data_IF_845278993395
#
_entry.id   IF_845278993395
#
_cell.length_a   1.000
_cell.length_b   1.000
_cell.length_c   1.000
_cell.angle_alpha   90.00
_cell.angle_beta   90.00
_cell.angle_gamma   90.00
#
_symmetry.space_group_name_H-M   'P 1'
#
loop_
_entity.id
_entity.type
_entity.pdbx_description
1 polymer ?
#
# COMPACT_ATOMS: atom_id res chain seq x y z
N UNK A 1 -19.20 -48.29 -7.02
CA UNK A 1 -19.69 -47.33 -8.42
C UNK A 1 -18.63 -46.50 -8.67
N UNK A 2 -17.95 -45.81 -7.39
CA UNK A 2 -16.45 -44.98 -7.61
C UNK A 2 -15.97 -45.29 -8.59
N UNK A 3 -14.93 -46.03 -8.79
CA UNK A 3 -13.72 -46.30 -9.52
C UNK A 3 -13.50 -46.11 -11.23
N UNK A 4 -14.83 -46.12 -11.89
CA UNK A 4 -15.19 -46.34 -13.00
C UNK A 4 -14.78 -44.59 -13.52
N UNK A 5 -15.35 -43.73 -12.38
CA UNK A 5 -15.01 -42.37 -13.05
C UNK A 5 -13.65 -41.74 -12.87
N UNK A 6 -12.96 -41.92 -11.66
CA UNK A 6 -11.73 -41.37 -11.86
C UNK A 6 -10.63 -42.15 -13.01
N UNK A 7 -10.78 -43.08 -13.49
CA UNK A 7 -10.34 -43.93 -14.37
C UNK A 7 -10.54 -43.54 -15.62
N UNK A 8 -11.83 -43.25 -15.78
CA UNK A 8 -12.45 -42.47 -17.14
C UNK A 8 -11.74 -40.89 -17.34
N UNK A 9 -11.79 -40.17 -16.01
CA UNK A 9 -11.21 -38.54 -15.95
C UNK A 9 -9.90 -39.08 -16.12
N UNK A 10 -9.15 -39.55 -15.59
CA UNK A 10 -7.63 -39.88 -16.10
C UNK A 10 -7.15 -40.18 -17.23
N UNK A 11 -8.09 -41.61 -17.91
CA UNK A 11 -7.65 -41.61 -19.29
C UNK A 11 -8.13 -40.54 -20.21
N UNK A 12 -9.26 -39.59 -20.17
CA UNK A 12 -9.58 -38.22 -21.07
C UNK A 12 -8.62 -37.19 -20.76
N UNK A 13 -7.89 -37.07 -19.37
CA UNK A 13 -7.31 -35.78 -19.08
C UNK A 13 -6.16 -36.27 -19.97
N UNK A 14 -5.65 -37.85 -19.50
CA UNK A 14 -4.01 -37.87 -20.05
C UNK A 14 -4.59 -38.14 -21.49
N UNK A 15 -5.25 -38.83 -22.76
CA UNK A 15 -5.06 -38.61 -23.88
C UNK A 15 -5.55 -36.88 -24.65
N UNK A 16 -5.99 -36.39 -23.87
CA UNK A 16 -6.24 -35.08 -24.19
C UNK A 16 -5.16 -33.74 -23.83
N UNK A 17 -4.11 -33.90 -23.13
CA UNK A 17 -2.91 -33.49 -23.10
C UNK A 17 -1.96 -33.96 -23.40
N UNK A 18 -1.90 -34.96 -23.89
CA UNK A 18 -0.87 -35.76 -24.83
C UNK A 18 -1.51 -34.89 -26.68
N UNK A 19 -2.75 -35.27 -26.68
CA UNK A 19 -2.94 -34.23 -27.66
C UNK A 19 -2.82 -32.96 -28.00
N UNK A 20 -2.99 -32.08 -26.99
CA UNK A 20 -2.92 -31.08 -26.93
C UNK A 20 -1.28 -30.62 -27.16
N UNK A 21 -0.52 -31.15 -26.91
CA UNK A 21 0.92 -31.01 -27.02
C UNK A 21 1.46 -31.12 -27.80
N UNK A 22 1.36 -32.39 -28.05
CA UNK A 22 1.57 -33.20 -29.67
C UNK A 22 0.60 -32.41 -31.02
N UNK A 23 -0.13 -31.75 -30.65
CA UNK A 23 -1.00 -30.52 -31.97
C UNK A 23 -0.16 -29.72 -31.63
N UNK A 24 0.12 -28.97 -30.65
CA UNK A 24 0.68 -27.46 -30.81
C UNK A 24 2.28 -27.71 -31.60
N UNK A 25 3.30 -28.71 -31.10
CA UNK A 25 4.39 -29.02 -31.20
C UNK A 25 4.47 -29.52 -32.88
N UNK A 26 3.48 -30.67 -33.64
CA UNK A 26 3.20 -31.03 -34.88
C UNK A 26 2.67 -29.48 -35.69
N UNK A 27 1.98 -29.27 -35.13
CA UNK A 27 1.11 -27.51 -35.98
C UNK A 27 1.97 -26.77 -35.93
N UNK A 28 3.22 -26.76 -35.46
CA UNK A 28 4.17 -25.59 -35.64
C UNK A 28 5.09 -26.23 -36.54
N UNK A 29 5.58 -27.38 -36.68
CA UNK A 29 6.17 -28.14 -37.48
C UNK A 29 5.85 -28.42 -39.04
N UNK A 30 4.74 -28.82 -39.04
CA UNK A 30 4.09 -28.59 -40.49
C UNK A 30 3.82 -27.30 -41.18
N UNK A 31 3.56 -26.38 -40.11
CA UNK A 31 3.66 -25.02 -40.86
C UNK A 31 5.43 -24.27 -41.60
N UNK A 32 6.23 -24.90 -40.52
CA UNK A 32 7.73 -24.65 -41.00
C UNK A 32 8.21 -25.16 -42.51
N UNK A 33 7.29 -26.98 -42.53
CA UNK A 33 7.68 -27.22 -43.58
C UNK A 33 6.73 -27.18 -44.92
N UNK A 34 5.63 -25.91 -44.27
CA UNK A 34 5.05 -25.51 -46.19
C UNK A 34 5.64 -24.07 -46.43
N UNK A 35 6.02 -24.46 -48.00
CA UNK A 35 6.70 -23.60 -48.72
C UNK A 35 5.59 -22.53 -49.21
N UNK A 36 4.11 -23.18 -49.88
CA UNK A 36 3.07 -22.34 -50.71
C UNK A 36 2.05 -22.15 -49.42
N UNK A 37 2.32 -20.30 -49.85
CA UNK A 37 0.72 -19.74 -49.27
C UNK A 37 -0.66 -20.41 -49.01
N UNK A 38 -1.03 -20.85 -49.91
CA UNK A 38 -2.62 -21.89 -50.23
C UNK A 38 -2.24 -22.48 -49.65
N UNK A 39 -1.06 -22.99 -49.59
CA UNK A 39 -1.41 -24.69 -48.61
C UNK A 39 -1.85 -24.37 -47.25
N UNK A 40 -0.63 -23.21 -46.54
CA UNK A 40 -0.89 -22.92 -45.37
C UNK A 40 -1.95 -22.07 -44.97
N UNK A 41 -3.09 -21.26 -46.09
CA UNK A 41 -4.02 -21.20 -45.45
C UNK A 41 -5.13 -21.95 -45.11
N UNK A 42 -4.69 -23.13 -46.36
CA UNK A 42 -5.82 -24.59 -46.61
C UNK A 42 -5.49 -24.85 -44.63
N UNK A 43 -3.87 -25.66 -44.55
CA UNK A 43 -4.17 -25.63 -43.41
C UNK A 43 -4.52 -24.78 -41.80
N UNK A 44 -4.33 -23.73 -41.71
CA UNK A 44 -4.56 -22.66 -40.88
C UNK A 44 -6.12 -22.43 -40.54
N UNK A 45 -6.84 -22.63 -41.47
CA UNK A 45 -8.34 -23.31 -41.93
C UNK A 45 -8.95 -24.15 -40.66
N UNK A 46 -8.15 -25.56 -41.71
CA UNK A 46 -8.16 -27.01 -40.76
C UNK A 46 -7.98 -26.30 -39.08
N UNK A 47 -6.73 -26.08 -38.96
CA UNK A 47 -6.55 -26.20 -37.13
C UNK A 47 -7.28 -25.44 -36.60
N UNK A 48 -7.80 -24.28 -37.19
CA UNK A 48 -8.51 -23.50 -36.62
C UNK A 48 -9.73 -24.33 -36.25
N UNK A 49 -10.67 -24.90 -37.21
CA UNK A 49 -11.87 -26.11 -37.34
C UNK A 49 -10.97 -26.94 -36.59
N UNK A 50 -10.71 -27.92 -36.17
CA UNK A 50 -9.56 -29.00 -35.27
C UNK A 50 -9.66 -28.24 -33.24
N UNK A 51 -9.18 -27.00 -33.54
CA UNK A 51 -9.42 -26.39 -32.03
C UNK A 51 -11.23 -26.33 -31.91
N UNK A 52 -11.86 -25.00 -32.87
CA UNK A 52 -13.01 -25.03 -32.52
C UNK A 52 -14.04 -26.55 -31.87
N UNK A 53 -13.61 -27.54 -32.63
CA UNK A 53 -14.15 -28.44 -31.93
C UNK A 53 -13.90 -29.36 -30.99
N UNK A 54 -12.62 -28.97 -30.88
CA UNK A 54 -11.88 -29.81 -29.46
C UNK A 54 -12.47 -29.24 -28.25
N UNK A 55 -12.68 -27.63 -28.48
CA UNK A 55 -12.93 -26.66 -27.34
C UNK A 55 -14.75 -27.17 -26.93
N UNK A 56 -15.12 -26.71 -28.32
CA UNK A 56 -16.78 -26.99 -28.16
C UNK A 56 -17.22 -28.11 -27.67
N UNK A 57 -16.62 -29.59 -27.66
CA UNK A 57 -16.39 -30.76 -26.87
C UNK A 57 -16.44 -30.95 -25.62
N UNK A 58 -15.22 -30.07 -25.68
CA UNK A 58 -15.12 -30.25 -23.96
C UNK A 58 -15.55 -28.65 -23.43
N UNK A 59 -16.52 -27.81 -23.79
CA UNK A 59 -18.00 -26.94 -23.40
C UNK A 59 -18.53 -27.96 -22.84
N UNK A 60 -19.34 -28.31 -23.97
CA UNK A 60 -20.22 -29.49 -23.80
C UNK A 60 -20.42 -30.52 -22.42
N UNK A 61 -18.94 -30.85 -22.37
CA UNK A 61 -18.81 -31.74 -21.29
C UNK A 61 -18.72 -31.12 -19.70
N UNK A 62 -18.47 -30.12 -19.93
CA UNK A 62 -18.17 -29.42 -18.78
C UNK A 62 -19.54 -28.55 -18.46
N UNK A 63 -20.46 -28.66 -19.08
CA UNK A 63 -21.95 -28.22 -19.41
C UNK A 63 -22.80 -29.32 -18.46
N UNK A 64 -22.68 -30.48 -19.24
CA UNK A 64 -23.45 -31.67 -18.30
C UNK A 64 -22.73 -32.58 -17.35
N UNK A 65 -21.73 -32.00 -16.68
CA UNK A 65 -21.20 -32.16 -15.69
C UNK A 65 -21.41 -31.32 -14.15
N UNK A 66 -21.88 -30.08 -14.93
CA UNK A 66 -22.70 -28.90 -14.33
C UNK A 66 -23.80 -29.04 -13.70
N UNK A 67 -24.41 -29.65 -14.97
CA UNK A 67 -26.19 -29.60 -14.76
C UNK A 67 -26.56 -30.38 -13.79
N UNK A 68 -26.05 -31.21 -13.35
CA UNK A 68 -26.34 -32.67 -12.45
C UNK A 68 -25.62 -32.63 -10.81
N UNK A 69 -25.31 -31.36 -10.56
CA UNK A 69 -24.44 -31.56 -9.23
C UNK A 69 -24.65 -29.80 -8.87
N UNK A 70 -25.81 -29.86 -7.65
CA UNK A 70 -25.78 -28.93 -6.61
C UNK A 70 -24.46 -28.45 -6.14
N UNK A 71 -24.03 -27.78 -6.77
CA UNK A 71 -22.60 -26.72 -6.04
C UNK A 71 -22.40 -26.69 -4.17
N UNK A 72 -20.81 -27.11 -4.32
CA UNK A 72 -20.03 -26.43 -3.06
C UNK A 72 -18.61 -27.17 -2.92
N UNK A 73 -18.10 -28.02 -3.89
CA UNK A 73 -16.87 -28.67 -3.39
C UNK A 73 -15.71 -28.53 -4.61
N UNK A 74 -14.31 -28.08 -3.89
CA UNK A 74 -13.54 -27.69 -4.49
C UNK A 74 -12.90 -28.89 -5.89
N UNK A 75 -13.06 -29.80 -5.69
CA UNK A 75 -12.86 -31.33 -5.98
C UNK A 75 -13.25 -30.67 -7.73
N UNK A 76 -14.69 -29.79 -7.66
CA UNK A 76 -15.09 -30.02 -9.11
C UNK A 76 -14.54 -28.41 -10.00
N UNK A 77 -14.21 -27.28 -9.35
CA UNK A 77 -13.51 -26.48 -10.23
C UNK A 77 -12.68 -26.88 -11.14
N UNK A 78 -11.78 -28.12 -10.86
CA UNK A 78 -10.43 -28.57 -11.55
C UNK A 78 -10.86 -28.77 -12.81
N UNK A 79 -12.24 -29.73 -14.06
CA UNK A 79 -12.45 -29.58 -14.98
C UNK A 79 -12.36 -28.22 -15.56
N UNK A 80 -12.67 -27.29 -14.99
CA UNK A 80 -12.83 -25.67 -15.33
C UNK A 80 -11.51 -25.01 -15.26
N UNK A 81 -10.93 -24.64 -14.31
CA UNK A 81 -9.50 -24.27 -14.39
C UNK A 81 -8.59 -25.09 -15.72
N UNK A 82 -8.65 -26.63 -15.68
CA UNK A 82 -8.13 -27.45 -16.88
C UNK A 82 -8.49 -26.93 -18.17
N UNK A 83 -9.92 -26.86 -18.35
CA UNK A 83 -10.66 -25.63 -19.19
C UNK A 83 -9.68 -24.73 -19.73
N UNK A 84 -9.93 -23.79 -18.59
CA UNK A 84 -9.30 -21.93 -19.24
C UNK A 84 -7.96 -22.43 -19.52
N UNK A 85 -6.94 -23.23 -18.90
CA UNK A 85 -5.85 -23.47 -18.78
C UNK A 85 -5.68 -23.74 -20.95
N UNK A 86 -6.18 -25.11 -20.96
CA UNK A 86 -5.71 -26.10 -22.42
C UNK A 86 -6.55 -24.27 -23.94
N UNK A 87 -7.50 -23.97 -23.21
CA UNK A 87 -8.25 -22.42 -23.86
C UNK A 87 -7.27 -21.81 -24.57
N UNK A 88 -6.60 -21.48 -23.19
CA UNK A 88 -5.77 -20.54 -23.49
C UNK A 88 -4.38 -21.02 -24.46
N UNK A 89 -3.72 -22.21 -24.29
CA UNK A 89 -2.96 -22.63 -25.20
C UNK A 89 -3.23 -22.89 -26.35
N UNK A 90 -4.18 -23.51 -26.68
CA UNK A 90 -4.88 -23.59 -28.11
C UNK A 90 -4.76 -22.21 -29.08
N UNK A 91 -5.59 -21.49 -28.37
CA UNK A 91 -6.07 -20.04 -29.08
C UNK A 91 -4.30 -19.37 -29.16
N UNK A 92 -3.44 -19.83 -28.03
CA UNK A 92 -1.84 -18.46 -28.50
C UNK A 92 -1.22 -18.90 -29.31
N UNK A 93 -1.55 -20.49 -30.03
CA UNK A 93 -0.72 -21.48 -31.21
C UNK A 93 -1.17 -20.48 -32.32
N UNK A 94 -2.26 -19.66 -32.52
CA UNK A 94 -2.60 -18.66 -33.40
C UNK A 94 -1.69 -17.42 -33.37
N UNK A 95 -1.85 -16.76 -32.05
CA UNK A 95 -0.94 -15.59 -31.53
C UNK A 95 0.76 -15.42 -31.52
N UNK A 96 1.21 -17.02 -31.70
CA UNK A 96 2.20 -17.53 -31.89
C UNK A 96 3.06 -17.75 -33.78
N UNK A 97 1.65 -17.84 -34.63
CA UNK A 97 1.73 -18.06 -35.93
C UNK A 97 1.44 -16.67 -36.32
N UNK A 98 1.28 -15.08 -35.27
CA UNK A 98 0.82 -13.73 -36.39
C UNK A 98 -0.17 -13.97 -37.07
N UNK A 99 -1.15 -14.80 -36.96
CA UNK A 99 -2.19 -15.13 -37.80
C UNK A 99 -3.36 -14.66 -36.86
N UNK A 100 -3.69 -13.31 -36.30
CA UNK A 100 -4.46 -12.65 -35.14
C UNK A 100 -5.86 -12.81 -35.65
N UNK A 101 -6.33 -12.62 -36.35
CA UNK A 101 -7.89 -12.96 -37.50
C UNK A 101 -8.77 -14.06 -36.89
N UNK A 102 -8.13 -15.13 -37.15
CA UNK A 102 -8.22 -16.72 -36.39
C UNK A 102 -8.30 -16.65 -35.01
N UNK A 103 -7.03 -16.08 -34.53
CA UNK A 103 -7.13 -16.18 -33.21
C UNK A 103 -8.03 -15.32 -32.34
N UNK A 104 -7.98 -14.36 -33.28
CA UNK A 104 -9.35 -13.30 -32.11
C UNK A 104 -10.88 -13.73 -32.69
N UNK A 105 -11.38 -14.09 -33.29
CA UNK A 105 -12.56 -15.25 -33.92
C UNK A 105 -12.51 -16.24 -32.65
N UNK A 106 -11.71 -17.17 -32.42
CA UNK A 106 -11.63 -17.91 -31.46
C UNK A 106 -11.83 -17.19 -30.27
N UNK A 107 -11.01 -16.66 -29.92
CA UNK A 107 -10.90 -15.84 -28.61
C UNK A 107 -12.31 -15.08 -28.19
N UNK A 108 -12.79 -14.65 -28.79
CA UNK A 108 -14.11 -13.72 -28.81
C UNK A 108 -15.42 -15.00 -28.76
N UNK A 109 -15.08 -16.02 -29.30
CA UNK A 109 -16.04 -16.96 -29.03
C UNK A 109 -15.88 -18.12 -28.03
N UNK A 110 -14.95 -18.10 -27.64
CA UNK A 110 -14.48 -18.79 -26.37
C UNK A 110 -14.37 -17.91 -25.24
N UNK A 111 -14.39 -16.81 -25.06
CA UNK A 111 -14.49 -15.70 -24.30
C UNK A 111 -12.96 -15.99 -23.12
N UNK A 112 -11.61 -16.14 -24.28
CA UNK A 112 -10.81 -15.68 -23.88
C UNK A 112 -10.03 -14.77 -23.61
N UNK A 113 -10.13 -13.61 -22.52
CA UNK A 113 -10.11 -12.52 -22.28
C UNK A 113 -8.34 -12.51 -22.54
N UNK A 114 -7.28 -13.31 -22.27
CA UNK A 114 -5.99 -12.96 -22.21
C UNK A 114 -5.78 -12.74 -23.22
N UNK A 115 -6.19 -14.26 -24.17
CA UNK A 115 -5.77 -13.86 -25.59
C UNK A 115 -6.12 -13.00 -26.25
N UNK A 116 -7.29 -12.59 -26.53
CA UNK A 116 -7.72 -11.00 -26.84
C UNK A 116 -7.01 -9.81 -26.31
N UNK A 117 -6.80 -9.54 -25.19
CA UNK A 117 -5.53 -8.73 -24.96
C UNK A 117 -4.29 -8.65 -25.22
N UNK A 118 -3.68 -10.20 -25.72
CA UNK A 118 -2.52 -10.28 -26.31
C UNK A 118 -2.57 -10.09 -27.66
N UNK A 119 -3.40 -10.59 -28.51
CA UNK A 119 -3.55 -10.06 -29.78
C UNK A 119 -3.59 -8.64 -29.71
N UNK A 120 -4.35 -7.81 -29.05
CA UNK A 120 -4.50 -6.24 -29.52
C UNK A 120 -3.20 -5.67 -29.06
N UNK A 121 -2.69 -6.07 -28.05
CA UNK A 121 -1.20 -5.33 -27.91
C UNK A 121 0.02 -5.46 -28.82
N UNK A 122 -0.09 -6.78 -29.29
CA UNK A 122 0.73 -7.16 -30.46
C UNK A 122 0.68 -6.39 -31.69
N UNK A 123 -1.19 -6.19 -31.57
CA UNK A 123 -1.63 -5.07 -33.08
C UNK A 123 -1.51 -3.59 -32.93
N UNK A 124 -1.03 -3.33 -31.83
CA UNK A 124 -1.47 -2.38 -30.97
C UNK A 124 -2.60 -1.22 -31.48
N UNK A 125 -3.89 -2.24 -31.34
CA UNK A 125 -5.08 -1.98 -31.35
C UNK A 125 -5.69 -0.90 -30.55
N UNK A 126 -5.65 -0.03 -30.28
CA UNK A 126 -6.05 0.61 -28.34
C UNK A 126 -8.32 0.81 -28.61
N UNK A 127 -8.91 0.93 -30.24
CA UNK A 127 -9.89 1.05 -30.47
C UNK A 127 -10.97 -0.48 -29.85
N UNK A 128 -9.88 -1.22 -30.69
CA UNK A 128 -10.69 -2.28 -30.20
C UNK A 128 -10.51 -2.97 -28.99
N UNK A 129 -9.07 -2.80 -28.29
CA UNK A 129 -9.50 -2.86 -26.65
C UNK A 129 -10.39 -2.33 -25.96
N UNK A 130 -10.44 -1.21 -26.59
CA UNK A 130 -11.73 0.15 -25.43
C UNK A 130 -12.96 -1.26 -25.96
N UNK A 131 -13.48 -1.60 -26.94
CA UNK A 131 -14.65 -2.05 -27.44
C UNK A 131 -14.69 -3.06 -26.45
N UNK A 132 -13.70 -3.94 -26.32
CA UNK A 132 -13.60 -5.23 -25.48
C UNK A 132 -14.51 -5.02 -24.66
N UNK A 133 -13.72 -3.59 -23.46
CA UNK A 133 -13.37 -3.18 -21.88
C UNK A 133 -14.75 -2.87 -22.09
N UNK A 134 -15.81 -2.36 -22.99
CA UNK A 134 -17.17 -1.71 -22.81
C UNK A 134 -17.71 -3.05 -23.42
N UNK A 135 -17.65 -4.26 -23.74
CA UNK A 135 -18.58 -4.90 -24.24
C UNK A 135 -18.69 -5.93 -22.85
N UNK A 136 -17.56 -6.26 -22.34
CA UNK A 136 -17.23 -7.68 -21.24
C UNK A 136 -17.13 -7.29 -19.81
N UNK A 137 -16.80 -5.64 -19.87
CA UNK A 137 -16.61 -4.94 -18.77
C UNK A 137 -16.11 -5.72 -17.60
N UNK A 138 -16.78 -5.75 -16.17
CA UNK A 138 -16.15 -5.94 -15.17
C UNK A 138 -15.24 -7.31 -15.50
N UNK A 139 -15.26 -8.80 -15.68
CA UNK A 139 -14.53 -9.71 -15.89
C UNK A 139 -13.06 -9.62 -16.97
N UNK A 140 -13.60 -8.60 -18.19
CA UNK A 140 -12.28 -8.05 -18.97
C UNK A 140 -11.40 -7.79 -17.71
N UNK A 141 -12.05 -6.70 -17.24
CA UNK A 141 -10.62 -5.54 -16.58
C UNK A 141 -9.92 -6.48 -15.22
N UNK A 142 -10.62 -7.52 -14.58
CA UNK A 142 -9.56 -8.62 -13.96
C UNK A 142 -8.63 -8.63 -14.39
N UNK A 143 -8.56 -9.51 -15.87
CA UNK A 143 -7.82 -10.09 -16.82
C UNK A 143 -6.84 -9.29 -17.21
N UNK A 144 -7.45 -7.91 -17.59
CA UNK A 144 -6.59 -6.74 -18.21
C UNK A 144 -6.04 -6.54 -17.05
N UNK A 145 -6.19 -5.59 -16.10
CA UNK A 145 -5.27 -5.59 -14.69
C UNK A 145 -3.77 -6.23 -14.20
N UNK A 146 -4.10 -8.37 -14.13
CA UNK A 146 -3.37 -8.90 -14.02
C UNK A 146 -1.97 -9.28 -14.94
N UNK A 147 -2.76 -8.72 -16.43
CA UNK A 147 -1.94 -8.92 -17.41
C UNK A 147 -0.40 -7.44 -17.63
N UNK A 148 -1.79 -6.26 -17.27
CA UNK A 148 -0.84 -5.48 -17.06
C UNK A 148 0.30 -5.28 -16.28
N UNK A 149 0.02 -5.80 -14.86
CA UNK A 149 0.83 -6.23 -13.26
C UNK A 149 2.32 -6.99 -14.01
N UNK A 150 2.30 -8.46 -14.74
CA UNK A 150 3.01 -8.60 -15.07
C UNK A 150 3.72 -7.85 -16.13
N UNK A 151 3.49 -6.90 -17.00
CA UNK A 151 3.89 -6.63 -17.75
C UNK A 151 4.58 -5.16 -17.10
N UNK A 152 4.60 -4.75 -15.95
CA UNK A 152 4.81 -3.70 -15.12
C UNK A 152 4.29 -2.35 -15.74
N UNK A 153 3.16 -2.41 -16.55
CA UNK A 153 2.45 -1.85 -17.52
C UNK A 153 1.38 -0.98 -17.22
N UNK A 154 1.46 -0.92 -15.88
CA UNK A 154 -0.03 -0.08 -15.49
C UNK A 154 -0.47 1.26 -15.47
N UNK A 155 0.65 1.96 -16.32
CA UNK A 155 0.63 3.47 -16.48
C UNK A 155 -1.02 3.64 -17.43
N UNK A 156 -0.83 2.14 -18.27
CA UNK A 156 -1.55 2.42 -19.82
C UNK A 156 -3.09 2.92 -18.93
N UNK A 157 -3.30 2.10 -17.57
CA UNK A 157 -5.20 2.28 -17.32
C UNK A 157 -5.20 3.95 -17.03
N UNK A 158 -4.31 4.40 -16.85
CA UNK A 158 -4.37 5.98 -16.65
C UNK A 158 -4.49 6.91 -17.69
N UNK A 159 -3.90 6.21 -18.73
CA UNK A 159 -4.29 6.82 -20.15
C UNK A 159 -5.43 7.67 -20.51
N UNK A 160 -5.66 8.75 -21.22
CA UNK A 160 -7.21 8.86 -21.54
C UNK A 160 -7.89 8.14 -21.78
N UNK A 161 -7.67 7.68 -22.57
CA UNK A 161 -8.06 6.17 -23.81
C UNK A 161 -9.06 5.62 -22.63
N UNK A 162 -8.05 5.02 -21.53
CA UNK A 162 -9.05 3.82 -20.82
C UNK A 162 -9.95 4.53 -19.56
N UNK A 163 -9.12 5.62 -19.12
CA UNK A 163 -9.26 5.85 -18.29
C UNK A 163 -10.80 6.54 -18.48
N UNK A 164 -11.49 7.42 -19.30
CA UNK A 164 -12.79 8.03 -19.37
C UNK A 164 -13.63 6.89 -19.26
N UNK A 165 -13.69 5.87 -19.39
CA UNK A 165 -14.42 4.36 -19.85
C UNK A 165 -15.47 4.09 -18.55
N UNK A 166 -16.33 3.98 -18.41
CA UNK A 166 -17.01 3.49 -17.26
C UNK A 166 -16.91 2.22 -16.75
N UNK A 167 -16.60 1.32 -16.87
CA UNK A 167 -16.31 -0.01 -16.73
C UNK A 167 -14.84 0.04 -15.96
N UNK A 168 -13.58 0.90 -16.53
CA UNK A 168 -12.83 1.43 -16.10
C UNK A 168 -12.37 1.81 -14.79
N UNK A 169 -13.37 3.22 -14.92
CA UNK A 169 -13.91 3.97 -13.30
C UNK A 169 -14.52 3.36 -12.32
N UNK A 170 -15.43 2.09 -12.88
CA UNK A 170 -15.72 1.39 -12.04
C UNK A 170 -14.90 0.21 -10.92
N UNK A 171 -14.14 -0.17 -11.76
CA UNK A 171 -13.52 -1.11 -11.47
C UNK A 171 -11.91 -0.16 -10.61
N UNK A 172 -11.79 0.56 -10.87
CA UNK A 172 -10.56 1.20 -10.61
C UNK A 172 -11.26 1.82 -9.04
N UNK A 173 -12.59 2.29 -8.90
CA UNK A 173 -13.06 2.65 -7.61
C UNK A 173 -13.28 1.54 -6.54
N UNK A 174 -13.49 0.00 -6.91
CA UNK A 174 -13.39 -1.29 -6.49
C UNK A 174 -12.45 -1.62 -5.79
N UNK A 175 -10.92 -0.35 -6.36
CA UNK A 175 -10.30 -1.14 -5.50
C UNK A 175 -9.07 0.44 -4.78
N UNK A 176 -9.17 0.05 -3.44
CA UNK A 176 -8.67 1.54 -2.42
C UNK A 176 -7.64 2.05 -2.82
N UNK A 177 -6.79 1.52 -3.16
CA UNK A 177 -5.53 2.21 -4.01
C UNK A 177 -5.48 2.80 -5.56
N UNK A 178 -6.80 3.11 -6.27
CA UNK A 178 -6.86 3.94 -6.95
C UNK A 178 -8.34 4.77 -7.37
N UNK A 179 -9.24 4.21 -6.19
CA UNK A 179 -10.60 5.05 -5.82
C UNK A 179 -10.28 6.78 -5.00
N UNK A 180 -8.95 7.05 -5.27
CA UNK A 180 -9.11 8.67 -4.71
C UNK A 180 -8.97 9.63 -6.39
N UNK A 181 -8.19 8.51 -7.42
CA UNK A 181 -7.68 9.11 -8.86
C UNK A 181 -9.29 8.89 -9.22
N UNK A 182 -10.23 8.15 -9.22
CA UNK A 182 -11.38 8.26 -10.08
C UNK A 182 -12.66 9.22 -9.23
N UNK A 183 -11.80 9.80 -7.79
CA UNK A 183 -12.75 10.63 -7.35
C UNK A 183 -12.37 11.90 -7.47
N UNK A 184 -10.99 12.30 -8.05
CA UNK A 184 -10.65 13.48 -8.49
C UNK A 184 -11.16 13.52 -9.53
N UNK A 185 -11.18 12.61 -10.20
CA UNK A 185 -11.45 12.78 -11.84
C UNK A 185 -13.29 13.06 -11.70
N UNK A 186 -14.09 12.82 -10.49
CA UNK A 186 -15.08 13.38 -10.38
C UNK A 186 -16.01 14.53 -10.29
N UNK A 187 -14.25 15.02 -9.62
CA UNK A 187 -14.93 16.27 -8.55
C UNK A 187 -15.43 16.15 -7.25
N UNK A 188 -15.25 14.96 -6.67
CA UNK A 188 -15.41 14.52 -5.54
C UNK A 188 -14.14 14.38 -4.62
N UNK A 189 -13.56 15.97 -4.26
CA UNK A 189 -12.20 15.93 -3.65
C UNK A 189 -12.59 15.57 -2.17
N UNK A 190 -13.59 15.59 -1.66
CA UNK A 190 -13.80 15.20 -0.14
C UNK A 190 -13.62 13.75 0.13
N UNK A 191 -14.59 12.87 -0.79
CA UNK A 191 -14.01 11.55 -0.61
C UNK A 191 -12.60 11.47 -1.16
N UNK A 192 -12.35 11.82 -1.91
CA UNK A 192 -10.40 11.64 -2.63
C UNK A 192 -9.42 11.97 -1.45
N UNK A 193 -9.82 12.80 -0.70
CA UNK A 193 -9.05 13.25 0.62
C UNK A 193 -9.26 12.09 1.74
N UNK A 194 -10.33 11.31 1.87
CA UNK A 194 -10.49 10.32 2.32
C UNK A 194 -9.74 9.22 2.25
N UNK A 195 -10.01 8.76 0.95
CA UNK A 195 -9.32 7.52 0.56
C UNK A 195 -7.97 7.48 0.37
N UNK A 196 -7.25 8.86 0.35
CA UNK A 196 -5.85 8.65 0.12
C UNK A 196 -5.26 8.53 2.04
N UNK A 197 -5.76 9.00 2.49
CA UNK A 197 -5.84 9.28 3.86
C UNK A 197 -5.53 7.44 4.53
N UNK A 198 -6.71 7.19 4.20
CA UNK A 198 -7.07 5.63 4.56
C UNK A 198 -5.84 4.84 4.02
N UNK A 199 -5.06 4.96 3.02
CA UNK A 199 -3.95 4.14 2.16
C UNK A 199 -2.79 3.89 3.17
N UNK A 200 -2.58 2.59 3.06
CA UNK A 200 -1.68 1.92 3.86
C UNK A 200 -0.98 2.22 3.15
N UNK A 201 0.54 2.64 3.61
CA UNK A 201 1.75 3.49 2.78
C UNK A 201 3.33 2.58 3.51
N UNK A 202 4.00 1.94 2.60
CA UNK A 202 4.98 1.62 3.49
C UNK A 202 5.99 2.45 3.44
N UNK A 203 6.43 3.30 2.38
CA UNK A 203 7.64 4.35 2.47
C UNK A 203 6.75 5.52 2.80
N UNK A 204 8.35 6.26 3.37
CA UNK A 204 7.99 7.62 3.84
C UNK A 204 7.57 8.68 2.76
N UNK A 205 8.57 8.33 1.42
CA UNK A 205 8.07 9.14 0.74
C UNK A 205 6.80 9.03 -0.32
N UNK A 206 6.47 7.75 -0.14
CA UNK A 206 4.74 7.23 -0.74
C UNK A 206 3.59 7.86 0.32
N UNK A 207 3.73 7.81 1.83
CA UNK A 207 3.04 8.56 2.95
C UNK A 207 2.87 10.14 2.71
N UNK A 208 4.05 10.68 2.37
CA UNK A 208 4.08 12.13 1.76
C UNK A 208 3.80 12.46 0.84
N UNK A 209 3.73 11.94 -0.31
CA UNK A 209 2.79 12.43 -1.53
C UNK A 209 1.42 12.23 -0.98
N UNK A 210 0.94 10.85 -0.85
CA UNK A 210 -0.52 10.75 -0.48
C UNK A 210 -1.06 11.79 0.75
N UNK A 211 -0.04 12.02 1.47
CA UNK A 211 -0.84 13.12 2.77
C UNK A 211 -0.87 14.62 1.77
N UNK A 212 0.15 14.70 1.20
CA UNK A 212 0.61 15.85 0.23
C UNK A 212 -1.17 16.19 -0.62
N UNK A 213 -0.94 14.94 -1.55
CA UNK A 213 -2.42 14.84 -2.34
C UNK A 213 -3.66 14.92 -1.33
N UNK A 214 -3.50 14.22 -0.26
CA UNK A 214 -4.94 14.84 0.45
C UNK A 214 -5.47 16.13 1.08
N UNK A 215 -4.18 16.33 1.34
CA UNK A 215 -4.21 18.04 1.74
C UNK A 215 -4.91 18.92 0.56
N UNK A 216 -4.37 18.76 -1.02
CA UNK A 216 -4.61 19.45 -1.93
C UNK A 216 -6.15 19.02 -2.37
N UNK A 217 -6.78 17.90 -2.25
CA UNK A 217 -7.99 17.60 -2.56
C UNK A 217 -8.75 17.94 -1.57
N UNK A 218 -8.33 18.11 -0.17
CA UNK A 218 -9.45 18.98 0.79
C UNK A 218 -9.35 20.44 0.86
N UNK A 219 -8.52 21.22 0.28
CA UNK A 219 -8.67 22.56 0.18
C UNK A 219 -9.56 22.76 -1.01
N UNK A 220 -9.18 21.79 -2.53
CA UNK A 220 -10.04 22.07 -3.53
C UNK A 220 -11.34 21.84 -3.11
N UNK A 221 -12.26 20.81 -1.93
CA UNK A 221 -13.29 20.77 -1.56
C UNK A 221 -13.69 21.86 -0.58
N UNK A 222 -13.63 22.69 -0.49
CA UNK A 222 -13.53 24.16 0.71
C UNK A 222 -14.57 24.90 -0.36
N UNK A 223 -15.09 24.76 -1.56
CA UNK A 223 -15.51 25.81 -2.72
C UNK A 223 -17.12 25.80 -2.40
N UNK A 224 -17.92 24.56 -1.59
CA UNK A 224 -19.09 24.09 -1.40
C UNK A 224 -19.48 24.15 -0.70
N UNK A 225 -19.00 24.26 0.57
CA UNK A 225 -20.18 23.97 1.98
C UNK A 225 -19.17 24.66 3.58
N UNK A 226 -19.89 26.22 3.74
CA UNK A 226 -19.50 26.56 5.00
C UNK A 226 -19.79 25.92 6.18
N UNK A 227 -20.76 24.57 6.22
CA UNK A 227 -21.76 23.62 7.51
C UNK A 227 -19.97 22.60 7.80
N UNK A 228 -18.97 22.58 7.00
CA UNK A 228 -18.58 21.32 7.56
C UNK A 228 -16.54 22.22 7.51
N UNK A 229 -16.46 23.49 7.65
CA UNK A 229 -15.15 24.23 7.75
C UNK A 229 -14.79 24.05 9.27
N UNK A 230 -14.79 23.59 9.79
CA UNK A 230 -14.80 23.20 11.46
C UNK A 230 -13.93 21.58 11.47
N UNK A 231 -14.75 20.43 11.14
CA UNK A 231 -14.33 19.27 10.75
C UNK A 231 -13.09 18.85 9.41
N UNK A 232 -13.41 20.20 8.06
CA UNK A 232 -12.45 20.24 7.57
C UNK A 232 -10.99 20.78 8.04
N UNK A 233 -11.32 21.93 9.15
CA UNK A 233 -10.45 22.21 9.86
C UNK A 233 -9.34 21.25 10.50
N UNK A 234 -10.27 20.82 11.38
CA UNK A 234 -9.06 19.77 12.41
C UNK A 234 -8.63 18.83 11.33
N UNK A 235 -9.17 18.11 10.34
CA UNK A 235 -8.95 17.30 8.91
C UNK A 235 -7.65 17.30 8.81
N UNK A 236 -7.61 19.20 8.37
CA UNK A 236 -6.15 19.81 8.04
C UNK A 236 -5.00 19.33 9.03
N UNK A 237 -5.30 20.00 10.19
CA UNK A 237 -4.46 19.80 11.15
C UNK A 237 -4.10 18.50 11.50
N UNK A 238 -5.27 17.19 11.20
CA UNK A 238 -4.32 16.12 11.49
C UNK A 238 -3.52 15.69 9.95
N UNK A 239 -3.66 16.24 9.34
CA UNK A 239 -2.45 16.29 7.78
C UNK A 239 -1.05 16.78 8.42
N UNK A 240 -1.13 18.00 8.71
CA UNK A 240 -0.17 18.95 8.80
C UNK A 240 0.78 18.31 10.05
N UNK A 241 -0.42 17.61 11.43
CA UNK A 241 0.84 16.90 12.02
C UNK A 241 1.52 15.69 11.21
N UNK A 242 0.91 14.88 10.99
CA UNK A 242 1.78 13.84 10.06
C UNK A 242 2.41 14.18 8.92
N UNK A 243 2.21 15.28 8.26
CA UNK A 243 3.25 15.68 7.52
C UNK A 243 4.66 16.27 8.63
N UNK A 244 4.60 17.00 9.35
CA UNK A 244 5.53 17.12 10.42
C UNK A 244 6.20 16.04 10.87
N UNK A 245 5.39 15.08 11.37
CA UNK A 245 6.11 13.93 11.50
C UNK A 245 7.02 13.03 10.32
N UNK A 246 6.69 13.39 9.31
CA UNK A 246 7.06 12.57 8.02
C UNK A 246 8.38 13.64 7.87
N UNK A 247 8.32 14.74 8.05
CA UNK A 247 9.73 15.63 8.45
C UNK A 247 10.36 15.69 9.07
N UNK A 248 10.22 15.71 10.36
CA UNK A 248 11.31 15.49 11.20
C UNK A 248 11.60 14.38 11.11
N UNK A 249 11.44 13.03 10.89
CA UNK A 249 11.94 11.58 10.12
C UNK A 249 12.69 12.28 9.34
N UNK A 250 12.58 12.58 8.19
CA UNK A 250 13.82 13.02 7.27
C UNK A 250 14.83 13.44 7.53
N UNK A 251 14.58 14.62 8.84
CA UNK A 251 15.77 15.10 9.34
C UNK A 251 16.46 14.41 10.34
N UNK A 252 16.01 13.15 10.67
CA UNK A 252 16.80 12.52 12.07
C UNK A 252 17.47 11.53 10.62
N UNK A 253 16.88 11.53 9.18
CA UNK A 253 17.72 10.19 8.54
C UNK A 253 18.70 11.46 7.16
N UNK A 254 19.47 12.51 8.31
CA UNK A 254 19.91 13.56 7.41
C UNK A 254 21.67 13.24 6.92
N UNK A 255 21.85 11.74 7.48
CA UNK A 255 22.89 11.29 7.33
C UNK A 255 23.00 10.43 5.66
N UNK A 256 21.91 10.15 5.44
CA UNK A 256 21.71 9.50 4.28
C UNK A 256 21.41 9.98 3.03
N UNK A 257 21.77 9.48 1.84
CA UNK A 257 21.10 10.05 0.24
C UNK A 257 19.47 10.09 0.27
N UNK A 258 18.86 11.23 -0.34
CA UNK A 258 17.68 11.40 -0.47
C UNK A 258 17.07 10.81 -0.55
N UNK A 259 17.13 9.49 -2.00
CA UNK A 259 16.52 8.65 -2.67
C UNK A 259 16.52 7.71 -1.53
N UNK A 260 17.43 6.82 -0.53
CA UNK A 260 17.45 6.39 0.24
C UNK A 260 16.94 6.73 1.40
N UNK A 261 16.61 8.03 1.90
CA UNK A 261 15.49 8.35 3.14
C UNK A 261 14.07 8.11 2.47
N UNK A 262 13.90 8.63 1.37
CA UNK A 262 12.43 8.30 0.75
C UNK A 262 11.86 6.64 0.62
N UNK A 263 12.54 5.88 0.63
CA UNK A 263 12.52 4.44 0.71
C UNK A 263 12.22 3.77 1.77
N UNK A 264 12.35 4.94 3.36
CA UNK A 264 13.10 3.81 4.58
C UNK A 264 11.43 3.88 4.85
N UNK A 265 11.41 2.67 5.75
CA UNK A 265 9.90 1.76 5.96
C UNK A 265 9.09 2.96 7.15
N UNK A 266 7.56 3.19 7.03
CA UNK A 266 7.37 3.64 8.28
C UNK A 266 7.28 3.22 9.47
N UNK A 267 7.73 4.69 10.35
CA UNK A 267 8.22 3.85 12.00
C UNK A 267 7.02 4.57 12.92
N UNK A 268 6.22 4.28 14.01
CA UNK A 268 5.73 4.61 14.76
C UNK A 268 6.14 5.83 15.32
N UNK A 269 5.67 6.82 15.51
CA UNK A 269 6.44 8.15 16.57
C UNK A 269 6.77 7.76 18.28
N UNK A 270 6.01 6.42 18.61
CA UNK A 270 6.26 6.00 20.00
C UNK A 270 8.15 5.26 19.21
N UNK A 271 8.11 4.83 18.53
CA UNK A 271 9.23 4.13 17.82
C UNK A 271 10.52 4.99 17.58
N UNK A 272 10.16 6.73 16.90
CA UNK A 272 10.67 7.22 17.08
C UNK A 272 11.25 7.89 18.01
N UNK A 273 10.17 8.21 19.18
CA UNK A 273 10.79 8.45 20.66
C UNK A 273 11.70 8.07 21.28
N UNK A 274 11.73 6.78 21.44
CA UNK A 274 12.34 5.54 21.67
C UNK A 274 13.89 5.74 20.91
N UNK A 275 13.96 5.64 19.68
CA UNK A 275 14.83 5.71 18.89
C UNK A 275 15.84 6.70 18.98
N UNK A 276 15.26 8.23 19.31
CA UNK A 276 15.84 9.09 19.51
C UNK A 276 16.73 9.20 21.05
N UNK A 277 15.69 8.13 22.03
CA UNK A 277 16.72 8.81 23.27
C UNK A 277 17.21 7.42 23.59
N UNK A 278 17.08 6.13 23.11
CA UNK A 278 18.04 4.97 23.42
C UNK A 278 19.06 4.86 22.08
N UNK A 279 19.15 5.43 21.04
CA UNK A 279 20.54 5.19 20.36
C UNK A 279 21.42 5.57 20.49
N UNK A 280 22.75 5.38 20.21
CA UNK A 280 23.56 6.44 21.07
C UNK A 280 24.31 6.66 20.01
N UNK A 281 24.50 6.02 18.55
CA UNK A 281 25.19 6.46 17.18
C UNK A 281 24.40 7.59 16.20
N UNK A 282 24.20 8.53 17.09
CA UNK A 282 23.52 9.64 16.20
C UNK A 282 24.83 10.95 16.64
N UNK A 283 24.57 12.19 15.22
CA UNK A 283 25.20 13.00 15.26
C UNK A 283 24.91 14.17 16.24
N UNK A 284 23.74 13.77 16.33
CA UNK A 284 23.06 15.14 16.97
C UNK A 284 23.12 15.55 18.70
N UNK A 285 23.48 16.44 18.95
CA UNK A 285 23.54 16.46 20.34
C UNK A 285 22.45 16.36 21.27
N UNK A 286 22.64 15.60 22.85
CA UNK A 286 22.11 15.16 23.75
C UNK A 286 20.77 15.86 23.66
N UNK A 287 20.79 17.24 24.20
CA UNK A 287 19.72 18.47 24.07
C UNK A 287 18.92 17.98 22.89
N UNK A 288 19.10 17.96 21.64
CA UNK A 288 18.67 18.22 20.01
C UNK A 288 17.94 16.99 20.03
N UNK A 289 18.62 16.28 20.45
CA UNK A 289 17.56 14.48 20.76
C UNK A 289 16.18 14.61 21.83
N UNK A 290 16.42 15.23 22.88
CA UNK A 290 14.98 15.72 23.44
C UNK A 290 14.23 16.53 23.19
N UNK A 291 15.11 17.73 22.71
CA UNK A 291 14.01 18.59 21.88
C UNK A 291 13.16 17.82 20.81
N UNK A 292 13.69 17.26 20.07
CA UNK A 292 13.08 16.53 18.76
C UNK A 292 11.59 15.44 19.39
N UNK A 293 12.47 14.99 20.22
CA UNK A 293 11.28 13.94 21.12
C UNK A 293 9.94 14.45 21.34
N UNK A 294 10.53 15.67 22.36
CA UNK A 294 9.01 16.38 22.56
C UNK A 294 8.57 17.35 21.49
N UNK A 295 8.88 17.91 20.40
CA UNK A 295 8.79 18.19 19.26
C UNK A 295 7.45 16.75 18.34
N UNK A 296 7.97 15.95 18.53
CA UNK A 296 7.22 14.63 18.11
C UNK A 296 6.14 14.18 19.24
N UNK A 297 6.36 14.05 20.50
CA UNK A 297 5.47 14.26 21.41
C UNK A 297 4.23 15.28 21.78
N UNK A 298 4.15 16.42 21.44
CA UNK A 298 3.63 17.68 21.12
C UNK A 298 2.62 17.21 19.57
N UNK A 299 3.09 16.51 18.91
CA UNK A 299 2.11 16.03 17.73
C UNK A 299 1.12 15.06 17.85
N UNK A 300 1.61 14.38 19.31
CA UNK A 300 0.61 13.25 19.98
C UNK A 300 -0.65 13.05 21.00
N UNK A 301 -0.85 14.13 20.66
CA UNK A 301 -1.69 14.73 21.82
C UNK A 301 -2.75 13.77 22.21
N UNK A 302 -3.39 13.21 21.22
CA UNK A 302 -4.78 12.05 20.95
C UNK A 302 -4.14 11.06 21.10
N UNK A 303 -2.63 10.57 21.48
CA UNK A 303 -2.30 8.88 21.63
C UNK A 303 -2.73 8.64 22.71
N UNK A 304 -3.14 7.19 23.08
CA UNK A 304 -3.51 6.88 24.02
C UNK A 304 -1.96 6.47 25.38
N UNK A 305 -0.50 6.57 24.17
CA UNK A 305 0.50 6.39 24.79
C UNK A 305 1.02 7.37 25.13
N UNK A 306 0.58 8.70 24.73
CA UNK A 306 1.13 9.99 25.27
C UNK A 306 1.82 10.48 26.86
N UNK A 307 0.62 10.12 27.74
CA UNK A 307 1.52 9.91 29.25
C UNK A 307 2.47 9.37 29.65
N UNK A 308 2.34 7.95 28.66
CA UNK A 308 3.72 7.01 29.20
C UNK A 308 4.59 7.31 28.47
N UNK A 309 4.86 7.99 27.12
CA UNK A 309 5.91 8.63 26.36
C UNK A 309 6.24 10.02 27.17
N UNK A 310 5.79 11.14 27.72
CA UNK A 310 5.92 11.94 28.27
C UNK A 310 6.48 11.54 29.72
N UNK A 311 6.20 10.26 30.58
CA UNK A 311 6.99 10.26 31.37
C UNK A 311 8.60 9.76 30.88
N UNK A 312 8.42 8.62 30.09
CA UNK A 312 9.33 7.55 29.71
C UNK A 312 11.05 9.05 29.12
N UNK A 313 10.05 10.11 28.34
CA UNK A 313 11.25 11.37 27.64
C UNK A 313 12.05 11.88 28.75
N UNK A 314 11.01 12.70 30.57
CA UNK A 314 11.63 13.08 31.17
C UNK A 314 12.55 11.90 32.14
N UNK A 315 12.38 10.67 32.32
CA UNK A 315 12.89 9.68 33.09
C UNK A 315 14.68 9.75 33.02
N UNK A 316 14.31 9.52 31.34
CA UNK A 316 15.31 9.19 30.46
C UNK A 316 16.42 10.20 30.75
N UNK A 317 15.69 11.21 30.87
CA UNK A 317 16.38 12.59 30.75
C UNK A 317 17.05 12.93 32.25
N UNK A 318 16.16 12.58 33.24
CA UNK A 318 16.92 12.29 34.57
C UNK A 318 18.20 11.27 34.80
N UNK A 319 17.76 10.04 33.71
CA UNK A 319 18.87 9.00 34.11
C UNK A 319 20.57 9.20 33.70
N UNK A 320 20.41 10.29 32.19
CA UNK A 320 21.26 10.64 31.47
C UNK A 320 21.94 12.15 32.29
N UNK A 321 21.57 12.47 32.70
CA UNK A 321 22.20 13.94 33.47
C UNK A 321 21.53 14.04 34.65
N UNK A 322 21.77 13.12 35.66
CA UNK A 322 21.40 12.83 37.09
C UNK A 322 21.63 14.13 38.22
N UNK A 323 20.57 14.83 38.41
CA UNK A 323 20.60 16.38 39.16
C UNK A 323 21.39 16.12 40.89
N UNK A 324 22.52 17.01 40.89
CA UNK A 324 23.70 17.40 41.44
C UNK A 324 22.76 17.69 42.63
N UNK A 325 23.51 16.71 44.05
CA UNK A 325 22.90 17.24 45.08
C UNK A 325 22.97 18.56 45.56
N UNK A 326 22.01 19.11 46.24
CA UNK A 326 21.98 20.55 47.13
C UNK A 326 23.31 20.69 48.30
N UNK A 327 24.31 20.54 47.49
CA UNK A 327 25.74 20.57 48.76
C UNK A 327 25.19 22.24 49.29
N UNK A 328 25.71 22.15 50.69
CA UNK A 328 25.74 23.04 51.84
C UNK A 328 26.70 24.43 50.73
N UNK A 329 26.37 25.60 49.73
CA UNK A 329 26.88 26.88 49.87
C UNK A 329 26.55 27.24 48.20
N UNK A 330 25.10 27.15 47.40
CA UNK A 330 24.94 27.88 46.09
C UNK A 330 23.55 26.85 46.14
N UNK A 331 22.67 28.12 44.97
CA UNK A 331 21.78 28.35 44.84
C UNK A 331 20.97 26.79 44.29
N UNK A 332 20.05 26.40 44.72
CA UNK A 332 19.84 25.28 43.85
C UNK A 332 19.69 25.18 42.03
N UNK A 333 18.85 26.10 42.18
CA UNK A 333 19.20 27.09 40.60
C UNK A 333 20.46 27.41 39.85
N UNK A 334 21.67 27.31 40.57
CA UNK A 334 22.87 28.17 39.70
C UNK A 334 23.36 26.96 39.77
N UNK A 335 23.27 25.73 40.62
CA UNK A 335 24.17 24.37 40.45
C UNK A 335 23.07 23.40 39.28
N UNK A 336 22.24 24.04 39.07
CA UNK A 336 21.25 22.55 38.18
C UNK A 336 20.56 23.52 36.73
N UNK A 337 20.71 24.87 36.69
CA UNK A 337 20.47 25.44 35.71
C UNK A 337 21.37 24.74 34.06
N UNK A 338 22.43 24.10 34.13
CA UNK A 338 22.75 23.52 33.25
C UNK A 338 22.54 22.14 32.90
N UNK A 339 21.59 21.25 33.55
CA UNK A 339 21.49 19.87 33.82
C UNK A 339 20.44 20.01 32.76
N UNK A 340 20.14 19.30 31.66
CA UNK A 340 19.62 18.80 30.79
C UNK A 340 18.09 18.85 31.21
N UNK A 341 17.36 18.54 31.92
CA UNK A 341 16.11 18.87 32.43
C UNK A 341 15.69 20.36 32.65
N UNK A 342 16.80 21.42 33.05
CA UNK A 342 16.17 22.90 33.04
C UNK A 342 16.44 23.16 31.86
N UNK A 343 17.53 23.04 30.96
CA UNK A 343 17.49 23.12 29.61
C UNK A 343 15.95 22.77 28.79
N UNK A 344 15.45 21.38 28.82
CA UNK A 344 14.28 21.44 28.00
C UNK A 344 13.14 21.76 28.76
N UNK A 345 13.16 22.21 30.22
CA UNK A 345 12.44 23.26 30.30
C UNK A 345 12.21 24.63 30.19
N UNK A 346 13.31 25.36 29.81
CA UNK A 346 13.87 26.54 28.93
C UNK A 346 13.18 26.79 27.84
N UNK A 347 13.61 25.28 26.72
CA UNK A 347 13.10 25.14 25.52
C UNK A 347 11.52 25.29 25.46
N UNK A 348 10.97 23.82 26.28
CA UNK A 348 9.54 23.98 26.52
C UNK A 348 8.63 25.18 26.40
N UNK A 349 8.87 26.63 27.17
CA UNK A 349 8.45 27.83 27.71
C UNK A 349 9.14 28.31 26.22
N UNK A 350 10.00 28.47 25.45
CA UNK A 350 10.73 29.37 24.27
C UNK A 350 9.53 28.95 23.33
N UNK A 351 9.45 27.48 23.14
CA UNK A 351 8.42 26.96 22.03
C UNK A 351 6.87 27.26 22.07
N UNK A 352 6.62 27.39 23.55
CA UNK A 352 5.29 27.83 23.86
C UNK A 352 4.66 26.18 23.85
N UNK A 353 5.45 25.45 24.50
CA UNK A 353 5.05 23.90 24.05
C UNK A 353 3.88 23.26 25.17
N UNK A 354 3.98 24.22 26.15
CA UNK A 354 3.17 24.28 27.64
C UNK A 354 1.14 24.56 27.54
N UNK A 355 0.97 24.48 26.25
CA UNK A 355 -0.22 24.29 25.74
C UNK A 355 -0.27 23.32 25.40
N UNK A 356 0.35 22.54 25.50
CA UNK A 356 -0.06 20.67 25.09
C UNK A 356 0.33 19.95 26.73
N UNK A 357 0.20 20.13 27.18
CA UNK A 357 0.40 19.59 28.60
C UNK A 357 1.94 18.70 28.76
N UNK A 358 2.49 19.07 28.26
CA UNK A 358 3.79 18.29 27.98
C UNK A 358 4.69 18.14 29.29
N UNK A 359 4.50 18.83 30.26
CA UNK A 359 5.28 18.67 31.39
C UNK A 359 4.70 17.66 32.24
N UNK A 360 5.02 16.44 32.66
CA UNK A 360 4.61 15.64 33.47
C UNK A 360 4.63 16.20 35.38
N UNK A 361 3.12 16.28 35.85
CA UNK A 361 3.14 16.63 37.18
C UNK A 361 4.33 15.89 38.01
N UNK A 362 4.92 16.64 39.20
CA UNK A 362 6.08 16.34 39.75
C UNK A 362 5.65 14.80 40.45
N UNK A 363 4.70 14.73 41.22
CA UNK A 363 4.21 12.92 41.79
C UNK A 363 4.28 12.06 40.81
N UNK A 364 3.98 12.68 39.46
CA UNK A 364 3.87 11.47 38.17
C UNK A 364 4.82 11.08 38.10
N UNK A 365 6.10 12.01 38.15
CA UNK A 365 7.44 11.75 37.64
C UNK A 365 7.91 10.88 38.69
N UNK A 366 7.72 11.00 39.92
CA UNK A 366 8.26 10.53 41.21
C UNK A 366 8.25 9.15 41.34
N UNK A 367 6.56 9.05 40.80
CA UNK A 367 5.91 7.27 40.82
C UNK A 367 6.48 6.82 39.87
N UNK A 368 7.12 7.00 39.01
CA UNK A 368 7.40 6.77 37.39
C UNK A 368 8.21 5.36 37.85
N UNK A 369 8.24 3.80 37.13
CA UNK A 369 9.04 2.99 37.39
C UNK A 369 10.50 2.81 36.95
N UNK A 370 10.90 3.76 35.95
CA UNK A 370 12.34 4.28 35.89
C UNK A 370 13.24 4.88 36.72
N UNK A 371 12.90 5.72 37.63
CA UNK A 371 13.05 6.19 38.70
C UNK A 371 12.92 5.77 40.39
N UNK A 372 12.65 4.19 40.68
CA UNK A 372 12.43 3.63 41.45
C UNK A 372 13.99 3.73 42.68
N UNK A 373 15.24 3.52 41.43
CA UNK A 373 16.79 3.74 42.23
C UNK A 373 16.63 5.33 43.49
N UNK A 374 16.26 6.32 42.66
CA UNK A 374 16.28 7.79 43.07
C UNK A 374 15.34 8.03 44.10
N UNK A 375 13.79 7.60 44.27
CA UNK A 375 12.78 7.81 45.03
C UNK A 375 12.93 7.65 46.69
N UNK A 376 13.97 7.32 46.94
CA UNK A 376 14.69 7.41 47.97
C UNK A 376 15.57 8.08 48.57
N UNK A 377 16.15 9.69 47.56
CA UNK A 377 17.07 10.14 47.85
C UNK A 377 16.49 11.77 47.83
N UNK A 378 16.73 12.27 49.20
CA UNK A 378 16.29 13.36 49.71
C UNK A 378 16.64 13.99 48.91
N UNK A 379 18.17 14.49 48.57
CA UNK A 379 18.78 15.63 47.58
C UNK A 379 18.16 15.14 46.23
N UNK A 380 17.57 14.46 45.78
CA UNK A 380 17.03 14.71 44.35
C UNK A 380 15.64 15.36 44.73
N UNK A 381 14.83 14.51 45.36
CA UNK A 381 13.64 15.41 45.56
C UNK A 381 13.28 16.46 45.64
N UNK A 382 13.93 17.20 46.93
CA UNK A 382 14.55 18.84 47.20
C UNK A 382 14.98 19.47 45.52
N UNK A 383 15.85 19.22 44.99
CA UNK A 383 16.32 19.60 44.06
C UNK A 383 15.40 19.81 42.67
N UNK A 384 14.54 18.56 42.46
CA UNK A 384 13.68 18.32 41.73
C UNK A 384 12.17 19.95 41.84
N UNK A 385 12.41 19.83 43.37
CA UNK A 385 11.29 20.51 44.20
C UNK A 385 11.82 22.05 43.71
N UNK A 386 12.84 22.00 43.70
CA UNK A 386 13.36 23.91 43.00
C UNK A 386 13.42 23.91 41.85
N UNK A 387 13.48 22.80 40.72
CA UNK A 387 13.24 23.05 39.57
C UNK A 387 11.84 23.76 39.40
N UNK A 388 10.93 22.82 39.64
CA UNK A 388 9.41 22.48 39.32
C UNK A 388 8.99 24.01 40.17
N UNK A 389 9.38 24.55 40.86
CA UNK A 389 9.19 25.97 42.12
C UNK A 389 9.21 26.67 40.99
N UNK A 390 10.88 26.89 40.19
CA UNK A 390 11.41 27.58 39.58
C UNK A 390 10.66 27.65 38.03
N UNK A 391 10.03 26.90 37.87
CA UNK A 391 9.02 26.84 36.91
C UNK A 391 7.95 27.53 36.89
N UNK A 392 6.70 27.34 37.93
CA UNK A 392 5.64 28.39 38.38
C UNK A 392 6.44 29.45 38.51
N UNK A 393 7.29 30.20 39.25
CA UNK A 393 7.48 31.93 39.29
C UNK A 393 8.34 32.67 37.97
N UNK A 394 7.83 32.18 37.20
CA UNK A 394 9.34 32.65 35.72
C UNK A 394 8.33 32.16 34.41
#
# INVERSE_FOLDING_TARGET
MQPIHANFEQAITARNHGVDLYCTQHFEQALELCESREVRERLLTMISRLVYHILDEYRLYICDLYSDNELNNDMEQRPWINYKQKRSLLIKIFIKLKEFSKGKQLAEEFEDYQSLIEICDELKDIEQLRTYIEQYGDKFMVVFDEYLRSKSALSVLFQKEYFDLKSVQRYLKSKPEFAWMVDIKNRDYEHASLSTLQLVTETIGKRQTLLAISKFALLASSHNEIRNAEAIKLRLRFIENEENLCQQRLDLLSNLDEGERLKQPLISAKDMIKNLILKKNTSQSLLQRYCSALKILSQMETNPDFDQLRLFIFAQAILVDPLKPIGNSADPLSCNAKTLLSQLFDYIKHENLDKYNIIPSREKLQSSNELISFQNNHDFQEALSAIYSSLLTR
#
